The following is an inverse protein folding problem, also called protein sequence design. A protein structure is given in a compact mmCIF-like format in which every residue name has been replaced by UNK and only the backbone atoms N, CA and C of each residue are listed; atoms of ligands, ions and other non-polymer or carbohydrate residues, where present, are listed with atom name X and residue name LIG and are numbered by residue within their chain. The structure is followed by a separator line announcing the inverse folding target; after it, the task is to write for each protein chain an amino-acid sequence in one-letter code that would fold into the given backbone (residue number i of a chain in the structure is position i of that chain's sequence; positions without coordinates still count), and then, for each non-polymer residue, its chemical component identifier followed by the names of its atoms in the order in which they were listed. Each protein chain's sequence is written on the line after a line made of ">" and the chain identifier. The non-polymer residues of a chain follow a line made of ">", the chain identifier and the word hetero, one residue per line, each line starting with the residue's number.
data_IF_648116611806
#
_entry.id   IF_648116611806
#
_cell.length_a   1.000
_cell.length_b   1.000
_cell.length_c   1.000
_cell.angle_alpha   90.00
_cell.angle_beta   90.00
_cell.angle_gamma   90.00
#
_symmetry.space_group_name_H-M   'P 1'
#
loop_
_entity.id
_entity.type
_entity.pdbx_description
1 polymer ?
#
# COMPACT_ATOMS: atom_id res chain seq x y z
N UNK A 1 7.83 11.52 55.89
CA UNK A 1 6.63 12.58 55.52
C UNK A 1 7.39 13.80 55.10
N UNK A 2 6.80 13.88 53.76
CA UNK A 2 7.19 15.22 52.44
C UNK A 2 6.12 15.86 52.75
N UNK A 3 6.37 16.60 53.78
CA UNK A 3 4.85 17.55 53.43
C UNK A 3 4.90 18.61 51.97
N UNK A 4 3.59 18.62 51.31
CA UNK A 4 3.27 18.99 49.82
C UNK A 4 2.68 20.26 50.07
N UNK A 5 3.91 21.25 49.57
CA UNK A 5 3.75 22.79 49.51
C UNK A 5 2.88 23.08 48.58
N UNK A 6 1.03 23.16 48.49
CA UNK A 6 1.10 23.55 47.27
C UNK A 6 0.80 25.06 47.92
N UNK A 7 1.42 25.91 47.07
CA UNK A 7 1.60 27.80 47.34
C UNK A 7 -0.46 27.60 46.41
N UNK A 8 -0.76 28.47 46.79
CA UNK A 8 -2.11 29.09 46.86
C UNK A 8 -1.92 29.93 45.37
N UNK A 9 -2.31 29.87 44.76
CA UNK A 9 -2.25 30.64 43.39
C UNK A 9 -3.02 32.04 43.82
N UNK A 10 -1.81 33.16 43.68
CA UNK A 10 -2.24 34.61 43.72
C UNK A 10 -3.40 35.08 43.48
N UNK A 11 -4.55 35.35 44.84
CA UNK A 11 -5.91 35.69 44.67
C UNK A 11 -5.57 37.60 43.72
N UNK A 12 -6.23 37.59 42.11
CA UNK A 12 -6.24 38.85 41.59
C UNK A 12 -6.90 39.64 42.49
N UNK A 13 -6.48 40.55 42.87
CA UNK A 13 -7.79 41.84 43.68
C UNK A 13 -8.36 42.34 42.66
N UNK A 14 -9.28 42.75 42.75
CA UNK A 14 -10.06 43.39 42.00
C UNK A 14 -11.22 42.84 40.71
N UNK A 15 -11.97 41.69 41.17
CA UNK A 15 -12.84 41.26 39.98
C UNK A 15 -14.49 41.55 41.02
N UNK A 16 -15.52 42.04 40.22
CA UNK A 16 -16.38 42.59 41.12
C UNK A 16 -17.45 41.06 40.57
N UNK A 17 -18.01 40.98 42.62
CA UNK A 17 -18.30 39.16 42.06
C UNK A 17 -19.90 39.34 41.51
N UNK A 18 -20.33 40.04 41.06
CA UNK A 18 -21.89 40.20 40.36
C UNK A 18 -22.08 38.92 39.64
N UNK A 19 -22.63 37.90 40.43
CA UNK A 19 -22.87 36.67 39.97
C UNK A 19 -23.53 35.93 38.03
N UNK A 20 -23.68 37.07 37.76
CA UNK A 20 -23.84 36.87 36.41
C UNK A 20 -22.68 37.30 35.79
N UNK A 21 -22.01 38.10 35.86
CA UNK A 21 -20.38 38.45 35.56
C UNK A 21 -19.66 37.22 35.52
N UNK A 22 -19.70 36.36 36.67
CA UNK A 22 -19.19 34.66 37.00
C UNK A 22 -19.29 34.10 35.89
N UNK A 23 -21.26 33.57 35.65
CA UNK A 23 -21.67 32.74 34.38
C UNK A 23 -21.59 33.55 33.71
N UNK A 24 -21.26 34.52 33.43
CA UNK A 24 -20.82 34.49 31.58
C UNK A 24 -19.11 34.17 31.37
N UNK A 25 -18.42 34.38 32.01
CA UNK A 25 -17.09 34.35 32.07
C UNK A 25 -16.89 32.68 31.84
N UNK A 26 -17.86 31.94 32.57
CA UNK A 26 -17.35 30.62 32.90
C UNK A 26 -18.25 30.23 31.56
N UNK A 27 -19.38 30.58 30.97
CA UNK A 27 -20.07 30.32 29.82
C UNK A 27 -19.36 30.52 28.35
N UNK A 28 -18.21 31.92 28.32
CA UNK A 28 -17.75 32.71 27.71
C UNK A 28 -16.41 31.51 27.05
N UNK A 29 -15.74 30.84 28.72
CA UNK A 29 -15.01 29.94 28.31
C UNK A 29 -15.02 28.20 27.73
N UNK A 30 -16.41 27.99 28.24
CA UNK A 30 -16.79 26.61 27.97
C UNK A 30 -17.09 27.02 26.11
N UNK A 31 -17.76 27.54 25.83
CA UNK A 31 -18.24 28.35 24.51
C UNK A 31 -16.79 27.94 23.46
N UNK A 32 -15.50 28.52 24.23
CA UNK A 32 -14.19 28.65 23.84
C UNK A 32 -13.88 27.02 23.66
N UNK A 33 -13.78 26.23 24.57
CA UNK A 33 -13.47 24.72 24.74
C UNK A 33 -14.38 24.11 23.10
N UNK A 34 -15.56 24.08 23.24
CA UNK A 34 -15.75 23.79 22.49
C UNK A 34 -15.61 23.74 20.71
N UNK A 35 -15.20 25.34 20.39
CA UNK A 35 -14.79 25.77 19.24
C UNK A 35 -13.34 25.19 18.85
N UNK A 36 -12.67 24.91 20.10
CA UNK A 36 -11.62 23.56 20.10
C UNK A 36 -11.64 22.36 19.23
N UNK A 37 -12.31 22.18 19.54
CA UNK A 37 -12.33 20.42 19.55
C UNK A 37 -13.08 20.19 18.04
N UNK A 38 -13.42 21.48 17.75
CA UNK A 38 -14.50 21.33 15.90
C UNK A 38 -13.04 21.23 14.63
N UNK A 39 -11.85 21.92 15.02
CA UNK A 39 -10.39 21.96 13.71
C UNK A 39 -10.36 21.16 13.91
N UNK A 40 -10.95 19.38 13.92
CA UNK A 40 -10.33 17.93 13.47
C UNK A 40 -10.74 17.69 11.95
N UNK A 41 -10.14 18.45 11.08
CA UNK A 41 -10.03 18.25 9.67
C UNK A 41 -9.30 16.85 9.25
N UNK A 42 -10.60 15.85 9.27
CA UNK A 42 -10.63 14.67 9.00
C UNK A 42 -10.09 14.62 7.34
N UNK A 43 -8.96 14.21 7.02
CA UNK A 43 -8.32 14.24 5.84
C UNK A 43 -8.84 12.92 5.38
N UNK A 44 -8.71 12.57 4.16
CA UNK A 44 -8.92 11.37 3.89
C UNK A 44 -7.49 11.00 3.67
N UNK A 45 -7.77 9.37 4.25
CA UNK A 45 -6.70 8.70 4.51
C UNK A 45 -6.47 8.49 3.16
N UNK A 46 -5.75 8.52 2.08
CA UNK A 46 -5.10 8.23 1.05
C UNK A 46 -4.53 6.26 1.15
N UNK A 47 -5.29 5.62 1.02
CA UNK A 47 -4.61 4.43 1.19
C UNK A 47 -3.37 4.02 0.89
N UNK A 48 -2.27 3.35 1.34
CA UNK A 48 -1.08 3.58 0.67
C UNK A 48 -1.07 2.68 -0.88
N UNK A 49 -0.80 2.71 -1.88
CA UNK A 49 -0.64 2.39 -2.62
C UNK A 49 0.49 0.95 -2.53
N UNK A 50 0.28 -0.35 -3.51
CA UNK A 50 1.23 -1.30 -2.88
C UNK A 50 2.49 -1.21 -3.89
N UNK A 51 3.25 -0.67 -2.67
CA UNK A 51 4.71 -0.11 -3.10
C UNK A 51 5.75 -1.70 -3.87
N UNK A 52 5.61 -1.63 -5.12
CA UNK A 52 6.30 -2.60 -5.53
C UNK A 52 7.84 -2.17 -5.35
N UNK A 53 8.44 -3.93 -5.16
CA UNK A 53 9.69 -3.86 -4.55
C UNK A 53 10.40 -4.37 -6.18
N UNK A 54 11.46 -3.50 -6.80
CA UNK A 54 12.64 -4.28 -7.47
C UNK A 54 12.98 -6.23 -6.86
N UNK A 55 12.52 -6.57 -7.51
CA UNK A 55 13.79 -7.95 -6.97
C UNK A 55 15.15 -7.62 -7.15
N UNK A 56 15.67 -8.21 -6.24
CA UNK A 56 17.22 -8.43 -6.08
C UNK A 56 17.87 -9.28 -6.99
N UNK A 57 19.05 -9.09 -7.55
CA UNK A 57 19.83 -10.36 -8.16
C UNK A 57 19.70 -11.89 -7.45
N UNK A 58 19.35 -12.68 -8.15
CA UNK A 58 19.05 -14.13 -8.34
C UNK A 58 17.97 -14.14 -6.56
N UNK A 59 17.00 -13.11 -6.91
CA UNK A 59 15.64 -13.01 -6.16
C UNK A 59 14.93 -13.83 -7.51
N UNK A 60 13.87 -14.67 -6.69
CA UNK A 60 12.90 -15.10 -7.28
C UNK A 60 11.85 -15.01 -5.96
N UNK A 61 10.29 -15.03 -6.82
CA UNK A 61 8.91 -15.12 -5.70
C UNK A 61 7.95 -15.93 -6.57
N UNK A 62 7.27 -17.01 -5.62
CA UNK A 62 7.62 -16.97 -4.45
C UNK A 62 8.86 -18.51 -4.15
N UNK A 63 9.37 -17.63 -2.85
CA UNK A 63 10.87 -18.24 -2.58
C UNK A 63 10.85 -19.62 -2.34
N UNK A 64 10.77 -20.22 -3.49
CA UNK A 64 10.47 -22.20 -3.52
C UNK A 64 10.91 -21.76 -5.22
N UNK A 65 11.36 -23.78 -5.49
CA UNK A 65 12.04 -23.76 -6.85
C UNK A 65 11.21 -23.79 -7.91
N UNK A 66 10.99 -23.12 -8.83
CA UNK A 66 10.51 -23.48 -9.80
C UNK A 66 9.72 -24.21 -10.16
N UNK A 67 10.19 -25.52 -10.00
CA UNK A 67 9.21 -27.22 -10.65
C UNK A 67 8.42 -27.82 -8.89
N UNK A 68 8.39 -26.54 -7.89
CA UNK A 68 7.53 -26.93 -6.79
C UNK A 68 6.24 -26.06 -7.07
N UNK A 69 5.15 -27.43 -6.62
CA UNK A 69 3.84 -27.03 -6.93
C UNK A 69 3.34 -25.84 -6.18
N UNK A 70 4.22 -25.08 -5.21
CA UNK A 70 3.83 -23.86 -4.88
C UNK A 70 4.55 -22.57 -5.64
N UNK A 71 4.79 -22.82 -6.93
CA UNK A 71 5.51 -21.73 -8.12
C UNK A 71 4.84 -22.79 -9.18
N UNK A 72 5.49 -22.83 -10.08
CA UNK A 72 5.27 -23.53 -11.39
C UNK A 72 4.55 -24.95 -11.55
N UNK A 73 5.37 -25.75 -10.92
CA UNK A 73 5.14 -26.94 -10.63
C UNK A 73 5.74 -27.58 -11.46
N UNK A 74 5.29 -29.05 -11.36
CA UNK A 74 6.68 -30.11 -12.34
C UNK A 74 6.54 -29.87 -13.78
N UNK A 75 7.76 -29.71 -14.69
CA UNK A 75 7.85 -30.24 -15.87
C UNK A 75 6.70 -31.21 -16.56
N UNK A 76 6.30 -30.61 -17.58
CA UNK A 76 5.20 -31.84 -18.32
C UNK A 76 6.21 -32.62 -19.65
N UNK A 77 7.69 -31.65 -19.45
CA UNK A 77 8.23 -32.11 -20.80
C UNK A 77 8.31 -31.37 -22.01
N UNK A 78 9.57 -31.56 -23.10
CA UNK A 78 9.42 -30.45 -24.01
C UNK A 78 8.71 -31.14 -24.89
N UNK A 79 7.86 -29.53 -25.42
CA UNK A 79 7.00 -29.36 -26.87
C UNK A 79 7.67 -29.45 -28.38
N UNK A 80 7.72 -30.33 -29.08
CA UNK A 80 8.04 -30.49 -30.50
C UNK A 80 7.12 -29.71 -31.24
N UNK A 81 7.31 -29.23 -32.55
CA UNK A 81 6.56 -28.85 -33.36
C UNK A 81 5.26 -30.27 -33.88
N UNK A 82 5.65 -31.32 -33.84
CA UNK A 82 4.78 -33.06 -33.93
C UNK A 82 4.06 -33.01 -33.06
N UNK A 83 3.89 -32.26 -31.92
CA UNK A 83 3.82 -32.94 -30.48
C UNK A 83 2.31 -32.09 -30.89
N UNK A 84 1.04 -33.08 -30.54
CA UNK A 84 -0.54 -32.49 -30.29
C UNK A 84 -0.62 -31.39 -29.19
N UNK A 85 0.18 -31.69 -28.37
CA UNK A 85 0.51 -30.52 -27.29
C UNK A 85 0.81 -29.20 -28.05
N UNK A 86 1.48 -29.10 -29.05
CA UNK A 86 1.68 -27.80 -29.74
C UNK A 86 0.70 -26.87 -30.19
N UNK A 87 -0.39 -27.35 -30.64
CA UNK A 87 -2.03 -27.03 -30.77
C UNK A 87 -2.19 -26.17 -29.97
N UNK A 88 -2.10 -25.95 -28.55
CA UNK A 88 -2.54 -25.68 -27.20
C UNK A 88 -1.69 -24.16 -27.14
N UNK A 89 -0.47 -24.35 -27.72
CA UNK A 89 0.08 -22.96 -28.03
C UNK A 89 -0.55 -22.03 -28.87
N UNK A 90 -0.45 -20.64 -28.43
CA UNK A 90 -0.98 -19.65 -29.14
C UNK A 90 0.11 -18.39 -29.72
N UNK A 91 0.10 -18.11 -30.95
CA UNK A 91 0.85 -16.94 -30.77
C UNK A 91 0.55 -15.75 -30.62
N UNK A 92 1.37 -15.01 -30.09
CA UNK A 92 1.60 -13.35 -29.53
C UNK A 92 1.68 -12.32 -30.50
N UNK A 93 0.31 -11.36 -31.29
CA UNK A 93 1.29 -10.70 -31.89
C UNK A 93 0.89 -8.95 -31.27
N UNK A 94 1.11 -8.86 -30.12
CA UNK A 94 1.00 -7.26 -29.52
C UNK A 94 2.07 -6.44 -29.58
N UNK A 95 1.38 -5.57 -30.54
CA UNK A 95 2.65 -4.47 -30.71
C UNK A 95 3.17 -3.55 -29.37
N UNK A 96 2.62 -3.71 -28.34
CA UNK A 96 3.54 -3.37 -27.15
C UNK A 96 4.27 -4.18 -27.06
N UNK A 97 4.58 -5.14 -27.05
CA UNK A 97 5.80 -6.48 -26.94
C UNK A 97 6.48 -6.36 -27.53
N UNK A 98 8.27 -5.60 -27.94
CA UNK A 98 8.94 -6.03 -28.71
C UNK A 98 10.11 -7.04 -28.15
N UNK A 99 9.56 -8.70 -29.47
CA UNK A 99 9.94 -9.36 -29.45
C UNK A 99 11.62 -9.57 -29.89
N UNK A 100 12.51 -9.95 -29.00
CA UNK A 100 13.86 -10.44 -29.69
C UNK A 100 13.97 -10.81 -30.86
N UNK A 101 14.68 -10.41 -31.74
CA UNK A 101 14.40 -10.77 -33.35
C UNK A 101 15.64 -12.60 -33.43
N UNK A 102 15.06 -13.42 -33.68
CA UNK A 102 15.63 -14.86 -33.44
C UNK A 102 16.41 -15.15 -34.90
N UNK A 103 16.14 -14.30 -35.87
CA UNK A 103 17.31 -14.00 -36.85
C UNK A 103 19.19 -14.69 -36.46
N UNK A 104 19.03 -14.17 -35.06
CA UNK A 104 20.56 -14.21 -34.39
C UNK A 104 20.62 -15.98 -34.09
N UNK A 105 19.82 -16.54 -33.85
CA UNK A 105 20.05 -18.30 -33.45
C UNK A 105 19.10 -19.30 -33.69
N UNK A 106 18.20 -18.95 -34.15
CA UNK A 106 17.08 -20.12 -34.39
C UNK A 106 15.76 -19.70 -34.34
N UNK A 107 15.43 -19.86 -36.00
CA UNK A 107 13.75 -20.04 -36.46
C UNK A 107 12.94 -18.98 -35.71
N UNK A 108 12.35 -17.39 -36.93
CA UNK A 108 10.88 -16.32 -36.69
C UNK A 108 9.93 -16.67 -35.34
N UNK A 109 9.89 -18.07 -35.25
CA UNK A 109 8.48 -18.56 -34.63
C UNK A 109 8.90 -18.52 -32.79
N UNK A 110 9.87 -19.52 -32.60
CA UNK A 110 9.66 -19.96 -31.35
C UNK A 110 9.79 -18.83 -29.85
N UNK A 111 10.18 -17.59 -30.21
CA UNK A 111 10.13 -16.49 -29.50
C UNK A 111 8.48 -15.97 -29.26
N UNK A 112 7.49 -16.54 -30.27
CA UNK A 112 6.57 -15.69 -30.74
C UNK A 112 5.15 -16.45 -29.87
N UNK A 113 5.12 -17.79 -29.32
CA UNK A 113 4.25 -19.13 -28.85
C UNK A 113 4.57 -19.43 -27.43
N UNK A 114 3.06 -18.91 -27.00
CA UNK A 114 2.84 -19.59 -25.22
C UNK A 114 1.95 -20.03 -25.16
N UNK A 115 1.70 -20.85 -23.96
CA UNK A 115 0.23 -21.15 -23.25
C UNK A 115 -0.90 -19.61 -23.62
N UNK A 116 -2.11 -20.32 -23.43
CA UNK A 116 -3.16 -19.31 -23.17
C UNK A 116 -3.08 -19.88 -21.84
N UNK A 117 -3.28 -17.93 -20.51
CA UNK A 117 -4.04 -18.00 -19.52
C UNK A 117 -6.02 -17.79 -20.34
N UNK A 118 -6.39 -19.28 -18.79
CA UNK A 118 -7.23 -19.09 -19.10
C UNK A 118 -7.76 -18.55 -17.64
#
# INVERSE_FOLDING_TARGET
>A
MLSSGISPIAAIPGAPSDPKSVILRFLVLMAMHVAVESCAVRTPRMSPKARLRPFLLYEHVPRKPETSFAASGPPLGRIHRDDHRFKHLVPIDNPDIHFKDPREREGYFVTKVMSSLR
#
